data_IF_803499273217
#
_entry.id   IF_803499273217
#
_cell.length_a   1.000
_cell.length_b   1.000
_cell.length_c   1.000
_cell.angle_alpha   90.00
_cell.angle_beta   90.00
_cell.angle_gamma   90.00
#
_symmetry.space_group_name_H-M   'P 1'
#
loop_
_entity.id
_entity.type
_entity.pdbx_description
1 polymer ?
#
# COMPACT_ATOMS: atom_id res chain seq x y z
N UNK A 1 15.97 7.35 9.95
CA UNK A 1 15.15 8.18 8.86
C UNK A 1 15.52 7.48 7.52
N UNK A 2 15.06 6.52 7.20
CA UNK A 2 14.61 6.23 5.73
C UNK A 2 15.31 7.51 4.38
N UNK A 3 16.12 8.13 4.40
CA UNK A 3 17.09 8.99 3.35
C UNK A 3 16.63 8.39 1.76
N UNK A 4 15.93 9.41 1.70
CA UNK A 4 15.66 9.16 0.26
C UNK A 4 17.22 9.82 -0.33
N UNK A 5 17.84 8.63 -0.99
CA UNK A 5 18.96 9.04 -1.51
C UNK A 5 19.28 10.34 -2.60
N UNK A 6 18.47 10.40 -3.57
CA UNK A 6 18.02 11.33 -4.63
C UNK A 6 16.46 11.74 -4.65
N UNK A 7 16.26 13.02 -4.34
CA UNK A 7 14.87 13.80 -4.36
C UNK A 7 14.09 12.98 -5.70
N UNK A 8 15.26 13.14 -6.92
CA UNK A 8 14.68 12.85 -8.24
C UNK A 8 14.12 11.29 -8.37
N UNK A 9 14.27 10.72 -7.47
CA UNK A 9 13.58 9.00 -7.84
C UNK A 9 12.69 8.80 -6.50
N UNK A 10 11.91 10.00 -6.14
CA UNK A 10 11.05 10.15 -4.82
C UNK A 10 9.67 9.79 -5.43
N UNK A 11 8.86 8.61 -5.15
CA UNK A 11 7.42 8.71 -5.98
C UNK A 11 7.27 8.11 -7.76
N UNK A 12 8.53 8.08 -8.16
CA UNK A 12 8.89 7.61 -9.49
C UNK A 12 7.72 6.04 -10.20
N UNK A 13 7.08 6.38 -10.98
CA UNK A 13 6.56 5.80 -11.41
C UNK A 13 6.67 5.24 -13.13
N UNK A 14 6.63 4.29 -13.07
CA UNK A 14 6.98 3.46 -14.51
C UNK A 14 5.87 3.26 -15.20
N UNK A 15 5.20 3.63 -16.51
CA UNK A 15 4.11 3.01 -16.69
C UNK A 15 4.10 1.68 -17.53
N UNK A 16 3.51 0.70 -17.68
CA UNK A 16 4.07 -0.41 -18.19
C UNK A 16 5.46 -1.04 -18.41
N UNK A 17 5.79 -1.17 -17.14
CA UNK A 17 7.08 -1.78 -16.75
C UNK A 17 7.58 -2.90 -17.09
N UNK A 18 8.90 -3.56 -17.73
CA UNK A 18 9.18 -4.50 -18.40
C UNK A 18 10.33 -5.06 -17.43
N UNK A 19 10.75 -6.52 -17.91
CA UNK A 19 12.00 -7.49 -17.64
C UNK A 19 12.26 -6.81 -16.82
N UNK A 20 13.49 -5.94 -17.33
CA UNK A 20 14.64 -4.99 -16.77
C UNK A 20 14.02 -3.74 -15.88
N UNK A 21 12.90 -3.58 -15.44
CA UNK A 21 12.42 -2.74 -14.26
C UNK A 21 12.00 -3.62 -13.22
N UNK A 22 12.45 -2.94 -11.97
CA UNK A 22 12.63 -3.42 -10.53
C UNK A 22 11.10 -4.23 -10.45
N UNK A 23 11.59 -4.99 -9.63
CA UNK A 23 10.15 -5.74 -8.97
C UNK A 23 9.08 -5.35 -8.41
N UNK A 24 9.83 -4.38 -7.52
CA UNK A 24 8.92 -2.74 -7.40
C UNK A 24 8.22 -1.72 -7.64
N UNK A 25 8.43 -1.38 -8.97
CA UNK A 25 7.73 -0.73 -10.31
C UNK A 25 6.80 -1.32 -10.84
N UNK A 26 7.39 -3.33 -10.69
CA UNK A 26 5.98 -4.38 -12.07
C UNK A 26 4.82 -4.35 -10.66
N UNK A 27 5.42 -4.75 -9.30
CA UNK A 27 4.07 -4.57 -8.06
C UNK A 27 3.54 -3.72 -8.46
N UNK A 28 3.89 -2.52 -8.00
CA UNK A 28 2.94 -0.79 -8.14
C UNK A 28 2.48 -1.02 -9.18
N UNK A 29 2.64 -1.35 -10.53
CA UNK A 29 2.25 -0.91 -11.74
C UNK A 29 0.93 -2.16 -11.47
N UNK A 30 0.89 -3.35 -11.27
CA UNK A 30 -0.20 -4.08 -11.42
C UNK A 30 -1.20 -3.62 -10.15
N UNK A 31 -0.63 -3.32 -8.60
CA UNK A 31 -1.52 -2.89 -7.89
C UNK A 31 -2.54 -1.80 -8.31
N UNK A 32 -1.73 -0.93 -9.17
CA UNK A 32 -2.88 0.29 -9.64
C UNK A 32 -3.26 -0.36 -10.91
N UNK A 33 -3.10 -1.58 -11.54
CA UNK A 33 -3.58 -2.00 -12.89
C UNK A 33 -4.73 -2.40 -12.61
N UNK A 34 -5.20 -3.34 -11.08
CA UNK A 34 -5.89 -4.02 -10.42
C UNK A 34 -6.92 -3.04 -10.35
N UNK A 35 -6.61 -2.20 -9.37
CA UNK A 35 -7.28 -1.24 -8.40
C UNK A 35 -8.01 -0.42 -9.56
N UNK A 36 -7.70 0.00 -10.70
CA UNK A 36 -8.64 0.54 -11.77
C UNK A 36 -9.43 0.06 -12.85
N UNK A 37 -9.22 -1.37 -12.64
CA UNK A 37 -10.23 -2.40 -13.38
C UNK A 37 -10.95 -2.87 -12.40
N UNK A 38 -10.86 -2.75 -11.46
CA UNK A 38 -11.85 -3.16 -10.03
C UNK A 38 -12.57 -2.55 -9.39
N UNK A 39 -12.07 -1.29 -9.01
CA UNK A 39 -12.60 -0.08 -7.89
C UNK A 39 -13.60 0.51 -8.79
N UNK A 40 -15.09 -0.59 -8.48
CA UNK A 40 -16.49 0.40 -9.16
C UNK A 40 -17.39 0.71 -8.20
N UNK A 41 -18.06 1.47 -8.67
CA UNK A 41 -19.25 1.90 -7.41
C UNK A 41 -19.59 0.66 -6.72
N UNK A 42 -20.65 -0.31 -7.35
CA UNK A 42 -20.97 -1.45 -6.56
C UNK A 42 -20.02 -1.87 -6.03
N UNK A 43 -18.69 -2.31 -6.20
CA UNK A 43 -17.40 -2.30 -5.33
C UNK A 43 -17.34 -1.80 -3.91
N UNK A 44 -17.41 -0.45 -4.21
CA UNK A 44 -17.07 -0.02 -3.00
C UNK A 44 -18.40 0.27 -1.77
N UNK A 45 -19.51 0.20 -2.55
CA UNK A 45 -21.04 -0.04 -1.78
C UNK A 45 -21.14 -1.41 -1.02
N UNK A 46 -20.40 -2.26 -1.86
CA UNK A 46 -20.34 -3.67 -0.70
C UNK A 46 -19.47 -3.43 0.14
N UNK A 47 -17.87 -3.02 -0.03
CA UNK A 47 -16.69 -2.38 0.59
C UNK A 47 -17.63 -1.84 2.04
N UNK A 48 -18.15 -1.00 1.58
CA UNK A 48 -18.89 0.12 2.79
C UNK A 48 -19.83 -0.73 3.61
N UNK A 49 -20.72 -1.66 2.95
CA UNK A 49 -21.59 -2.41 3.86
C UNK A 49 -20.74 -3.44 4.71
N UNK A 50 -19.80 -3.63 4.13
CA UNK A 50 -18.79 -4.54 4.83
C UNK A 50 -18.17 -4.18 5.96
N UNK A 51 -17.02 -3.22 5.94
CA UNK A 51 -16.06 -2.76 6.62
C UNK A 51 -16.65 -1.75 7.84
N UNK A 52 -17.76 -0.88 7.47
CA UNK A 52 -18.49 -0.10 8.25
C UNK A 52 -19.55 -0.28 9.52
N UNK A 53 -19.71 -1.64 9.82
CA UNK A 53 -19.75 -2.23 11.48
C UNK A 53 -18.75 -2.70 12.39
N UNK A 54 -18.33 -2.67 11.85
CA UNK A 54 -16.61 -2.25 13.11
C UNK A 54 -16.74 -3.20 13.76
N UNK A 55 -17.30 -4.83 13.39
CA UNK A 55 -17.63 -5.77 14.15
C UNK A 55 -16.23 -6.95 13.54
N UNK A 56 -15.19 -6.81 13.15
CA UNK A 56 -14.21 -7.55 12.57
C UNK A 56 -13.47 -7.80 13.31
N UNK A 57 -13.13 -7.15 14.34
CA UNK A 57 -12.07 -7.42 15.53
C UNK A 57 -12.26 -5.84 16.29
N UNK A 58 -11.85 -6.27 17.74
CA UNK A 58 -11.77 -5.50 19.14
C UNK A 58 -9.84 -5.70 19.24
N UNK A 59 -9.33 -4.45 19.04
CA UNK A 59 -8.12 -4.10 19.50
C UNK A 59 -7.71 -2.46 19.75
N UNK A 60 -6.88 -3.01 20.52
CA UNK A 60 -6.21 -1.38 21.25
C UNK A 60 -5.65 -0.73 19.53
N UNK A 61 -5.29 0.44 19.98
CA UNK A 61 -4.14 1.14 18.97
C UNK A 61 -2.96 0.54 18.84
N UNK A 62 -2.13 0.16 19.37
CA UNK A 62 -0.69 -0.23 19.63
C UNK A 62 -1.35 -2.01 18.70
N UNK A 63 -1.94 -2.81 19.74
CA UNK A 63 -2.29 -3.76 18.56
C UNK A 63 -3.10 -3.94 17.09
N UNK A 64 -3.53 -2.69 16.57
CA UNK A 64 -3.54 -2.28 15.50
C UNK A 64 -2.37 -2.06 14.45
N UNK A 65 -1.12 -1.36 15.03
CA UNK A 65 -0.10 -1.06 15.38
C UNK A 65 0.71 -2.23 14.51
N UNK A 66 0.62 -3.31 15.93
CA UNK A 66 1.54 -4.68 16.00
C UNK A 66 0.84 -5.66 14.35
N UNK A 67 0.10 -5.31 14.11
CA UNK A 67 -0.83 -6.31 12.98
C UNK A 67 0.21 -5.40 11.27
N UNK A 68 0.79 -3.89 11.68
CA UNK A 68 1.50 -3.40 10.54
C UNK A 68 2.90 -3.88 10.47
N UNK A 69 3.58 -4.92 11.58
CA UNK A 69 4.68 -5.55 11.47
C UNK A 69 4.61 -6.35 10.39
N UNK A 70 3.63 -6.55 9.64
CA UNK A 70 3.19 -8.19 8.70
C UNK A 70 2.90 -7.65 7.55
N UNK A 71 2.74 -6.22 7.21
CA UNK A 71 2.54 -5.60 6.17
C UNK A 71 3.33 -4.38 5.39
N UNK A 72 3.55 -4.95 3.97
CA UNK A 72 4.30 -4.27 3.03
C UNK A 72 3.30 -3.37 2.56
N UNK A 73 3.29 -2.27 2.00
CA UNK A 73 2.64 -1.52 1.09
C UNK A 73 2.55 -1.37 -0.35
N UNK A 74 2.12 -2.60 -1.05
CA UNK A 74 2.53 -2.87 -2.27
C UNK A 74 1.93 -1.52 -3.28
N UNK A 75 1.90 -0.51 -3.08
CA UNK A 75 1.53 0.99 -4.21
C UNK A 75 2.35 1.73 -3.99
N UNK A 76 3.13 1.37 -2.93
CA UNK A 76 4.28 2.59 -2.34
C UNK A 76 5.46 2.22 -3.36
N UNK A 77 6.15 3.10 -4.05
CA UNK A 77 7.27 3.23 -4.88
C UNK A 77 8.51 2.76 -4.17
N UNK A 78 8.73 3.67 -3.09
CA UNK A 78 9.51 4.33 -2.32
C UNK A 78 10.02 3.33 -1.17
N UNK A 79 9.43 2.32 -0.87
CA UNK A 79 9.24 1.55 0.67
C UNK A 79 9.22 0.02 0.62
N UNK A 80 9.32 -0.89 1.14
CA UNK A 80 9.81 -2.39 0.59
C UNK A 80 9.93 -2.52 2.53
N UNK A 81 9.62 -1.80 2.88
CA UNK A 81 9.39 -2.21 5.01
C UNK A 81 8.53 -2.20 5.49
N UNK A 82 8.42 -3.25 6.75
CA UNK A 82 6.74 -3.13 7.15
C UNK A 82 6.03 -1.71 7.72
N UNK A 83 4.97 -1.50 7.16
CA UNK A 83 4.25 -0.14 7.63
C UNK A 83 4.40 0.08 8.68
N UNK A 84 4.47 -0.51 10.00
CA UNK A 84 4.65 -0.06 10.89
C UNK A 84 5.71 1.44 11.33
N UNK A 85 6.94 1.01 10.55
CA UNK A 85 8.05 1.85 10.36
C UNK A 85 7.24 3.54 10.34
N UNK A 86 6.67 3.54 8.80
CA UNK A 86 5.78 4.56 8.52
C UNK A 86 5.27 4.69 9.29
N UNK A 87 4.37 4.34 9.94
CA UNK A 87 3.25 4.90 11.26
C UNK A 87 4.21 5.58 12.30
N UNK A 88 5.26 5.35 12.51
CA UNK A 88 6.14 6.22 13.63
C UNK A 88 6.87 7.17 13.20
N UNK A 89 7.11 7.33 11.86
CA UNK A 89 8.13 8.43 11.14
C UNK A 89 7.04 9.14 10.25
N UNK A 90 6.28 9.36 10.15
CA UNK A 90 5.16 10.41 10.27
C UNK A 90 5.26 11.58 10.67
#
# INVERSE_FOLDING_TARGET
MLQVENPATFRHYIDEPTENDSIIAQRVFNTYKQMHTYQCVDFVRKQHDRWLKFDHDRMTIYQALEKLNEFIDESDPDVDVPNIYHAFQT
#
